data_IF_740367606521
#
_entry.id   IF_740367606521
#
_cell.length_a   1.000
_cell.length_b   1.000
_cell.length_c   1.000
_cell.angle_alpha   90.00
_cell.angle_beta   90.00
_cell.angle_gamma   90.00
#
_symmetry.space_group_name_H-M   'P 1'
#
loop_
_entity.id
_entity.type
_entity.pdbx_description
1 polymer ?
#
# COMPACT_ATOMS: atom_id res chain seq x y z
N UNK A 1 0.89 15.63 -9.90
CA UNK A 1 -0.77 15.27 -8.85
C UNK A 1 -1.68 15.99 -9.06
N UNK A 2 -2.85 15.25 -9.28
CA UNK A 2 -4.15 16.21 -9.38
C UNK A 2 -5.01 16.58 -8.21
N UNK A 3 -6.06 16.73 -8.24
CA UNK A 3 -6.56 16.84 -7.15
C UNK A 3 -7.18 15.93 -5.96
N UNK A 4 -7.06 16.08 -5.21
CA UNK A 4 -7.03 15.87 -3.65
C UNK A 4 -8.19 15.92 -2.85
N UNK A 5 -9.23 16.40 -3.15
CA UNK A 5 -10.44 16.15 -2.28
C UNK A 5 -10.14 17.27 -1.23
N UNK A 6 -10.86 17.10 -0.13
CA UNK A 6 -10.75 17.22 1.12
C UNK A 6 -9.01 17.29 1.73
N UNK A 7 -8.35 16.36 1.20
CA UNK A 7 -7.22 16.22 1.39
C UNK A 7 -6.31 17.00 0.96
N UNK A 8 -6.56 18.23 -0.28
CA UNK A 8 -5.44 18.27 -1.11
C UNK A 8 -4.37 19.62 -0.02
N UNK A 9 -5.64 20.70 0.99
CA UNK A 9 -4.66 21.58 1.40
C UNK A 9 -4.05 21.26 2.69
N UNK A 10 -4.09 20.26 3.51
CA UNK A 10 -2.97 19.80 3.95
C UNK A 10 -1.67 18.90 3.17
N UNK A 11 -1.62 18.24 2.31
CA UNK A 11 -0.96 17.79 1.32
C UNK A 11 0.07 18.96 0.96
N UNK A 12 -0.21 19.87 0.11
CA UNK A 12 0.19 21.10 0.21
C UNK A 12 1.18 21.67 0.91
N UNK A 13 0.49 21.77 2.52
CA UNK A 13 1.28 22.42 3.75
C UNK A 13 2.05 21.17 4.13
N UNK A 14 1.93 20.00 3.58
CA UNK A 14 3.04 19.28 3.81
C UNK A 14 4.27 19.54 2.95
N UNK A 15 3.71 19.31 2.02
CA UNK A 15 4.86 19.71 0.55
C UNK A 15 5.68 21.08 0.97
N UNK A 16 5.07 21.90 1.41
CA UNK A 16 5.45 23.22 1.73
C UNK A 16 6.94 23.20 3.11
N UNK A 17 6.19 22.48 3.87
CA UNK A 17 6.68 22.10 4.77
C UNK A 17 8.48 21.98 4.80
N UNK A 18 8.34 21.09 3.09
CA UNK A 18 9.74 20.00 3.60
C UNK A 18 10.61 20.79 2.94
N UNK A 19 10.46 22.08 2.74
CA UNK A 19 11.16 22.93 2.01
C UNK A 19 11.46 24.16 3.05
N UNK A 20 10.56 24.71 4.13
CA UNK A 20 10.48 25.78 4.27
C UNK A 20 11.79 26.03 5.98
N UNK A 21 12.11 27.09 5.94
CA UNK A 21 12.70 27.22 7.07
C UNK A 21 12.61 28.07 8.01
N UNK A 22 13.48 27.66 9.13
CA UNK A 22 12.72 28.52 10.42
C UNK A 22 12.36 29.55 10.35
N UNK A 23 11.10 30.56 10.71
CA UNK A 23 10.70 31.80 10.99
C UNK A 23 9.82 31.86 9.92
N UNK A 24 9.77 31.12 8.50
CA UNK A 24 8.96 31.33 7.21
C UNK A 24 7.19 31.34 7.82
N UNK A 25 6.46 32.10 6.73
CA UNK A 25 5.24 32.16 6.86
C UNK A 25 4.27 31.13 5.90
N UNK A 26 3.97 30.17 6.50
CA UNK A 26 2.49 29.42 5.45
C UNK A 26 1.38 29.81 5.36
N UNK A 27 0.85 29.81 4.17
CA UNK A 27 -0.69 30.53 4.08
C UNK A 27 -1.18 29.30 3.46
N UNK A 28 -1.99 28.66 4.18
CA UNK A 28 -2.82 27.92 3.58
C UNK A 28 -4.48 28.25 3.32
N UNK A 29 -4.70 28.89 2.07
CA UNK A 29 -6.02 29.23 1.76
C UNK A 29 -7.08 28.09 1.10
N UNK A 30 -8.08 28.07 1.63
CA UNK A 30 -9.59 27.46 0.78
C UNK A 30 -10.22 28.33 0.04
N UNK A 31 -11.49 27.96 -0.60
CA UNK A 31 -12.47 28.88 -1.05
C UNK A 31 -12.64 27.59 -1.56
N UNK A 32 -14.33 27.69 -1.21
CA UNK A 32 -15.47 26.99 -1.43
C UNK A 32 -17.02 27.26 -0.92
N UNK A 33 -17.55 26.91 -0.02
CA UNK A 33 -18.67 27.43 0.75
C UNK A 33 -18.13 28.87 1.43
N UNK A 34 -17.38 29.95 0.86
CA UNK A 34 -16.68 30.85 1.87
C UNK A 34 -15.01 31.18 1.46
N UNK A 35 -14.54 31.62 2.02
CA UNK A 35 -12.85 31.29 2.35
C UNK A 35 -12.60 31.28 3.90
N UNK A 36 -11.74 30.45 3.79
CA UNK A 36 -10.73 30.61 5.18
C UNK A 36 -9.19 30.20 4.63
N UNK A 37 -8.22 31.18 5.62
CA UNK A 37 -7.25 30.86 5.89
C UNK A 37 -6.10 30.56 7.24
N UNK A 38 -5.87 29.85 7.02
CA UNK A 38 -4.91 29.15 8.11
C UNK A 38 -3.25 29.95 7.78
N UNK A 39 -2.54 30.55 8.76
CA UNK A 39 -1.62 31.26 8.74
C UNK A 39 -0.29 30.25 10.20
N UNK A 40 0.53 29.36 9.32
CA UNK A 40 1.34 28.78 9.99
C UNK A 40 3.07 29.35 10.04
N UNK A 41 3.53 29.54 11.08
CA UNK A 41 5.02 29.68 11.41
C UNK A 41 5.92 28.57 11.03
N UNK A 42 6.38 28.05 10.48
CA UNK A 42 7.82 27.45 10.31
C UNK A 42 8.57 27.70 11.81
N UNK A 43 8.47 26.33 12.62
CA UNK A 43 9.47 26.26 13.56
C UNK A 43 10.95 26.34 13.50
N UNK A 44 11.01 25.42 12.66
CA UNK A 44 12.21 24.72 12.31
C UNK A 44 12.43 23.43 13.02
N UNK A 45 11.73 22.99 13.96
CA UNK A 45 11.15 21.78 14.08
C UNK A 45 11.62 20.54 13.63
N UNK A 46 11.90 20.95 12.21
CA UNK A 46 11.84 19.66 11.21
C UNK A 46 13.05 19.33 11.04
N UNK A 47 14.22 18.96 12.18
CA UNK A 47 15.04 18.23 12.27
C UNK A 47 14.47 16.86 11.84
N UNK A 48 13.54 16.74 11.85
CA UNK A 48 13.11 15.63 11.44
C UNK A 48 12.22 15.47 10.11
N UNK A 49 13.26 15.07 9.37
CA UNK A 49 12.60 15.46 7.77
C UNK A 49 11.74 14.12 7.49
N UNK A 50 10.59 13.82 7.15
CA UNK A 50 9.89 12.83 6.31
C UNK A 50 10.42 12.05 6.26
N UNK A 51 10.88 10.79 6.06
CA UNK A 51 11.61 9.28 5.59
C UNK A 51 11.31 9.38 4.07
N UNK A 52 9.73 9.57 3.89
CA UNK A 52 9.52 9.62 2.18
C UNK A 52 8.68 11.41 1.81
N UNK A 53 8.11 11.63 2.53
CA UNK A 53 7.09 12.90 2.14
C UNK A 53 6.17 12.71 1.41
N UNK A 54 5.63 13.89 0.64
CA UNK A 54 5.74 14.42 -0.45
C UNK A 54 6.32 14.39 -1.74
N UNK A 55 7.23 14.49 -1.85
CA UNK A 55 8.42 14.42 -2.99
C UNK A 55 8.61 12.67 -3.14
N UNK A 56 8.69 12.42 -1.87
CA UNK A 56 9.48 10.64 -2.38
C UNK A 56 8.17 9.88 -2.60
N UNK A 57 6.97 10.54 -2.27
CA UNK A 57 5.97 9.86 -2.47
C UNK A 57 5.73 10.03 -4.31
N UNK A 58 5.71 11.15 -4.56
CA UNK A 58 5.83 11.15 -6.13
C UNK A 58 6.51 11.15 -7.08
N UNK A 59 7.98 11.09 -6.75
CA UNK A 59 8.91 10.04 -6.93
C UNK A 59 8.75 8.46 -7.14
N UNK A 60 8.08 8.09 -6.52
CA UNK A 60 7.77 6.56 -6.42
C UNK A 60 6.37 6.44 -6.88
N UNK A 61 5.53 7.23 -7.78
CA UNK A 61 4.63 7.22 -8.39
C UNK A 61 4.80 6.07 -9.49
N UNK A 62 3.70 5.28 -9.89
CA UNK A 62 3.28 5.59 -10.85
C UNK A 62 2.38 5.78 -11.89
N UNK A 63 2.81 6.71 -12.86
CA UNK A 63 2.33 7.77 -13.88
C UNK A 63 1.23 6.69 -14.48
N UNK A 64 -0.05 7.51 -14.88
CA UNK A 64 -1.23 6.91 -15.58
C UNK A 64 -1.65 7.98 -16.24
N UNK A 65 -1.24 7.69 -17.79
CA UNK A 65 -0.95 8.56 -18.95
C UNK A 65 -2.73 8.23 -19.78
N UNK A 66 -2.75 7.37 -19.49
CA UNK A 66 -4.66 6.94 -20.32
C UNK A 66 -5.36 7.86 -19.60
N UNK A 67 -5.88 8.70 -20.35
CA UNK A 67 -7.26 9.89 -20.10
C UNK A 67 -8.51 8.82 -19.18
N UNK A 68 -8.62 7.92 -20.50
CA UNK A 68 -10.11 6.81 -20.24
C UNK A 68 -9.69 5.91 -18.51
N UNK A 69 -8.57 5.60 -18.60
CA UNK A 69 -8.37 4.84 -17.32
C UNK A 69 -8.64 5.63 -16.27
N UNK A 70 -8.09 7.16 -16.16
CA UNK A 70 -8.85 7.83 -15.32
C UNK A 70 -10.55 8.22 -15.46
N UNK A 71 -11.08 8.30 -16.25
CA UNK A 71 -12.47 8.47 -16.10
C UNK A 71 -13.18 7.27 -15.26
N UNK A 72 -12.86 6.26 -15.84
CA UNK A 72 -13.07 4.88 -15.26
C UNK A 72 -12.84 4.17 -13.48
N UNK A 73 -11.56 5.03 -13.30
CA UNK A 73 -11.14 4.78 -11.67
C UNK A 73 -11.87 5.73 -11.30
N UNK A 74 -12.16 7.12 -11.48
CA UNK A 74 -13.33 7.80 -10.89
C UNK A 74 -14.37 7.59 -11.27
N UNK A 75 -14.95 6.45 -11.45
CA UNK A 75 -16.27 6.47 -11.54
C UNK A 75 -17.33 7.70 -12.71
N UNK A 76 -15.92 8.16 -13.62
CA UNK A 76 -17.10 9.48 -14.56
C UNK A 76 -17.55 8.73 -15.56
N UNK A 77 -17.12 7.37 -16.17
CA UNK A 77 -18.04 6.74 -17.10
C UNK A 77 -18.16 5.42 -16.59
N UNK A 78 -19.35 4.84 -17.06
CA UNK A 78 -19.82 3.53 -17.05
C UNK A 78 -19.28 2.70 -18.30
N UNK A 79 -18.86 1.59 -17.61
CA UNK A 79 -18.27 0.59 -18.67
C UNK A 79 -18.82 -1.17 -17.87
N UNK A 80 -18.78 -1.62 -19.47
CA UNK A 80 -18.92 -3.29 -18.88
C UNK A 80 -18.16 -4.00 -18.32
N UNK A 81 -17.89 -4.27 -16.89
CA UNK A 81 -16.92 -4.92 -16.17
C UNK A 81 -16.53 -6.60 -16.51
N UNK A 82 -17.68 -7.07 -17.48
CA UNK A 82 -18.05 -8.34 -17.89
C UNK A 82 -18.06 -9.33 -16.57
N UNK A 83 -18.57 -10.99 -17.15
CA UNK A 83 -19.64 -11.47 -16.22
C UNK A 83 -18.37 -11.63 -15.14
N UNK A 84 -17.18 -12.07 -14.73
CA UNK A 84 -16.44 -12.20 -13.60
C UNK A 84 -15.79 -11.34 -12.72
N UNK A 85 -16.77 -10.28 -13.01
CA UNK A 85 -16.65 -8.87 -12.11
C UNK A 85 -18.43 -9.05 -10.97
N UNK A 86 -19.15 -9.48 -11.89
CA UNK A 86 -20.35 -9.94 -10.87
C UNK A 86 -20.09 -10.76 -9.89
N UNK A 87 -19.12 -11.84 -9.74
CA UNK A 87 -18.84 -12.03 -8.45
C UNK A 87 -19.35 -11.50 -7.51
N UNK A 88 -20.38 -11.71 -6.45
CA UNK A 88 -20.46 -11.34 -5.20
C UNK A 88 -19.36 -12.07 -4.09
N UNK A 89 -18.60 -11.29 -3.27
CA UNK A 89 -17.58 -11.27 -2.65
C UNK A 89 -17.92 -10.67 -1.42
N UNK A 90 -18.84 -12.09 -0.87
CA UNK A 90 -19.06 -10.88 0.73
C UNK A 90 -18.45 -10.75 1.55
N UNK A 91 -18.75 -9.71 2.61
CA UNK A 91 -17.95 -8.74 3.48
C UNK A 91 -18.42 -10.08 4.97
N UNK A 92 -16.86 -10.17 4.92
CA UNK A 92 -16.85 -10.99 6.23
C UNK A 92 -16.65 -9.27 7.45
N UNK A 93 -17.24 -8.52 8.18
CA UNK A 93 -17.04 -7.71 9.02
C UNK A 93 -17.18 -8.24 10.47
N UNK A 94 -17.58 -9.49 10.94
CA UNK A 94 -16.82 -10.48 12.26
C UNK A 94 -15.63 -10.69 11.81
N UNK A 95 -15.31 -11.12 11.24
CA UNK A 95 -13.25 -11.36 10.47
C UNK A 95 -12.71 -10.49 10.84
N UNK A 96 -13.12 -9.13 9.87
CA UNK A 96 -12.48 -8.09 10.13
C UNK A 96 -12.82 -7.31 11.80
N UNK A 97 -13.62 -7.00 11.72
CA UNK A 97 -13.03 -6.66 14.00
C UNK A 97 -12.37 -7.75 14.52
N UNK A 98 -12.47 -9.11 14.12
CA UNK A 98 -11.54 -9.93 15.78
C UNK A 98 -10.20 -10.32 15.05
N UNK A 99 -9.89 -9.48 14.12
CA UNK A 99 -8.48 -9.98 13.32
C UNK A 99 -8.10 -8.26 12.80
N UNK A 100 -8.72 -7.31 13.29
CA UNK A 100 -8.48 -6.16 12.42
C UNK A 100 -6.64 -5.63 12.65
N UNK A 101 -6.10 -6.67 13.64
CA UNK A 101 -4.51 -5.67 13.57
C UNK A 101 -3.89 -6.71 12.32
N UNK A 102 -3.96 -8.18 12.48
CA UNK A 102 -3.78 -8.79 11.38
C UNK A 102 -4.02 -8.12 9.63
N UNK A 103 -5.19 -7.55 9.49
CA UNK A 103 -6.05 -7.20 8.50
C UNK A 103 -5.50 -6.43 7.67
N UNK A 104 -5.55 -5.19 8.83
CA UNK A 104 -5.34 -3.74 9.00
C UNK A 104 -4.18 -3.43 9.08
N UNK A 105 -3.62 -3.83 9.77
CA UNK A 105 -1.88 -3.61 10.54
C UNK A 105 -0.83 -4.55 9.99
N UNK A 106 -1.35 -5.37 8.81
CA UNK A 106 -0.27 -6.48 8.58
C UNK A 106 0.12 -7.14 9.70
N UNK A 107 -0.05 -7.84 10.48
CA UNK A 107 0.29 -8.84 11.71
C UNK A 107 -0.08 -9.17 12.02
N UNK A 108 0.96 -10.32 11.34
CA UNK A 108 1.06 -11.98 11.78
C UNK A 108 2.03 -12.64 13.25
N UNK A 109 2.58 -13.42 13.25
CA UNK A 109 2.38 -14.24 14.45
C UNK A 109 4.56 -14.39 13.90
N UNK A 110 5.30 -14.20 15.06
CA UNK A 110 6.44 -15.13 15.61
C UNK A 110 6.54 -15.70 16.82
N UNK A 111 6.73 -16.76 16.89
CA UNK A 111 6.90 -17.85 17.56
C UNK A 111 7.94 -17.61 18.18
N UNK A 112 7.64 -17.34 19.89
CA UNK A 112 9.02 -16.81 20.98
C UNK A 112 10.03 -17.97 20.94
N UNK A 113 9.44 -19.15 20.66
CA UNK A 113 10.55 -20.47 20.92
C UNK A 113 11.04 -20.86 20.07
N UNK A 114 10.76 -20.55 18.44
CA UNK A 114 11.63 -21.22 17.22
C UNK A 114 11.95 -19.89 16.55
N UNK A 115 11.41 -18.76 16.65
CA UNK A 115 11.43 -17.38 16.07
C UNK A 115 11.15 -17.54 14.70
N UNK A 116 10.56 -18.63 13.97
CA UNK A 116 9.27 -18.63 13.17
C UNK A 116 8.29 -17.85 13.07
N UNK A 117 8.42 -16.67 11.62
CA UNK A 117 7.56 -15.74 11.39
C UNK A 117 6.40 -16.14 10.49
N UNK A 118 4.73 -15.93 10.66
CA UNK A 118 4.02 -16.58 10.02
C UNK A 118 2.62 -15.80 9.51
N UNK A 119 2.19 -15.80 8.41
CA UNK A 119 0.86 -15.20 8.10
C UNK A 119 0.32 -15.86 7.41
N UNK A 120 -0.92 -15.79 8.12
CA UNK A 120 -1.62 -15.40 8.77
C UNK A 120 -1.14 -15.57 10.32
N UNK A 121 -1.46 -14.89 11.26
CA UNK A 121 -1.06 -15.57 12.60
C UNK A 121 -2.40 -16.25 13.14
N UNK A 122 -1.78 -17.43 13.30
CA UNK A 122 -3.42 -18.83 13.69
C UNK A 122 -2.20 -19.17 15.55
N UNK A 123 -3.15 -20.10 16.01
CA UNK A 123 -2.77 -20.22 17.16
C UNK A 123 -1.52 -21.29 17.28
N UNK A 124 -1.61 -22.02 16.41
CA UNK A 124 -0.29 -22.95 15.68
C UNK A 124 0.95 -23.00 15.36
N UNK A 125 1.82 -22.55 16.06
CA UNK A 125 3.30 -22.69 15.11
C UNK A 125 3.73 -23.30 13.93
N UNK A 126 4.03 -22.88 12.55
CA UNK A 126 4.48 -23.59 11.32
C UNK A 126 4.97 -23.78 11.51
N UNK A 127 6.24 -23.68 12.58
CA UNK A 127 7.55 -24.38 12.67
C UNK A 127 7.81 -25.76 12.77
N UNK A 128 7.94 -26.55 11.78
CA UNK A 128 7.93 -28.07 10.78
C UNK A 128 8.17 -28.93 12.62
N UNK A 129 9.54 -28.71 12.96
CA UNK A 129 9.87 -29.59 14.66
C UNK A 129 9.53 -29.25 15.86
N UNK A 130 8.24 -27.77 15.77
CA UNK A 130 8.01 -27.47 16.51
C UNK A 130 6.66 -26.90 16.93
N UNK A 131 5.73 -27.53 16.80
CA UNK A 131 4.12 -26.81 16.66
C UNK A 131 3.59 -26.59 17.69
N UNK A 132 4.12 -25.80 18.39
CA UNK A 132 3.70 -25.22 20.13
C UNK A 132 2.69 -24.83 20.09
N UNK A 133 1.68 -24.22 20.61
CA UNK A 133 0.24 -23.70 20.77
C UNK A 133 0.29 -22.59 21.48
N UNK A 134 -0.75 -21.52 20.99
CA UNK A 134 -0.39 -20.20 21.66
C UNK A 134 1.36 -19.83 21.72
N UNK A 135 2.06 -19.66 21.49
CA UNK A 135 3.76 -19.15 21.02
C UNK A 135 3.65 -17.55 20.37
N UNK A 136 2.73 -17.65 19.39
CA UNK A 136 2.70 -16.57 18.74
C UNK A 136 2.55 -15.41 19.03
N UNK A 137 3.91 -14.07 18.80
CA UNK A 137 3.59 -13.01 19.69
C UNK A 137 3.17 -12.07 18.14
N UNK A 138 2.58 -10.97 18.46
CA UNK A 138 2.77 -10.02 17.20
C UNK A 138 3.84 -9.14 16.92
N UNK A 139 3.87 -10.07 15.25
CA UNK A 139 4.92 -9.44 14.25
C UNK A 139 4.19 -8.78 13.51
N UNK A 140 5.10 -6.77 12.87
CA UNK A 140 4.51 -6.15 12.15
C UNK A 140 5.67 -6.57 10.39
N UNK A 141 4.68 -6.70 9.67
CA UNK A 141 5.34 -7.03 8.73
C UNK A 141 5.00 -5.71 7.24
N UNK A 142 4.20 -4.76 7.40
CA UNK A 142 3.90 -3.53 6.71
C UNK A 142 5.06 -2.78 7.07
N UNK A 143 6.19 -2.57 7.17
CA UNK A 143 7.13 -1.44 7.63
C UNK A 143 8.67 -2.53 6.79
N UNK A 144 8.25 -4.06 6.83
CA UNK A 144 9.47 -4.87 6.55
C UNK A 144 9.65 -4.95 4.86
N UNK A 145 10.87 -4.87 4.40
CA UNK A 145 11.80 -5.20 3.22
C UNK A 145 10.97 -6.77 2.90
N UNK A 146 10.57 -6.71 1.56
CA UNK A 146 10.47 -7.85 0.78
C UNK A 146 10.85 -7.54 -0.72
N UNK A 147 10.03 -9.29 -0.76
CA UNK A 147 10.56 -9.05 -2.47
C UNK A 147 9.70 -10.38 -3.14
N UNK A 148 9.34 -10.26 -4.20
CA UNK A 148 8.66 -11.30 -5.44
C UNK A 148 9.51 -12.57 -4.99
N UNK A 149 8.50 -13.80 -4.45
CA UNK A 149 9.67 -14.83 -5.22
C UNK A 149 8.81 -15.40 -6.09
N UNK A 150 7.38 -15.69 -6.51
CA UNK A 150 7.13 -15.81 -7.60
C UNK A 150 5.73 -15.44 -8.07
N UNK A 151 5.13 -15.07 -9.12
CA UNK A 151 4.07 -13.85 -9.47
C UNK A 151 3.44 -14.49 -10.79
N UNK A 152 2.32 -14.43 -10.90
CA UNK A 152 1.84 -14.30 -12.20
C UNK A 152 0.50 -12.79 -13.14
N UNK A 153 0.78 -12.59 -14.12
CA UNK A 153 -0.13 -11.76 -14.63
C UNK A 153 -1.23 -12.43 -15.38
N UNK A 154 -2.29 -12.31 -14.99
CA UNK A 154 -3.62 -13.05 -15.16
C UNK A 154 -4.69 -12.09 -15.89
N UNK A 155 -4.86 -12.20 -16.82
CA UNK A 155 -6.01 -11.64 -17.99
C UNK A 155 -7.16 -11.96 -17.64
N UNK A 156 -7.48 -13.11 -17.28
CA UNK A 156 -8.89 -13.81 -16.92
C UNK A 156 -9.18 -13.26 -15.78
N UNK A 157 -9.03 -13.07 -14.29
CA UNK A 157 -9.57 -12.42 -13.01
C UNK A 157 -9.59 -10.71 -13.44
N UNK A 158 -10.80 -10.66 -13.13
CA UNK A 158 -11.29 -8.92 -13.16
C UNK A 158 -10.37 -7.90 -12.23
N UNK A 159 -9.96 -7.50 -13.10
CA UNK A 159 -9.13 -6.25 -11.85
C UNK A 159 -9.73 -4.91 -12.77
N UNK A 160 -9.66 -4.40 -12.23
CA UNK A 160 -9.78 -2.56 -12.81
C UNK A 160 -8.71 -2.38 -13.44
N UNK A 161 -7.26 -2.46 -13.37
CA UNK A 161 -6.02 -2.53 -14.56
C UNK A 161 -5.56 -3.82 -14.65
N UNK A 162 -6.11 -4.77 -15.32
CA UNK A 162 -5.70 -5.64 -16.93
C UNK A 162 -3.87 -5.51 -16.61
N UNK A 163 -3.26 -6.52 -16.80
CA UNK A 163 -3.52 -7.99 -15.90
C UNK A 163 -3.37 -7.67 -14.37
N UNK A 164 -4.52 -8.22 -13.63
CA UNK A 164 -4.06 -8.28 -12.47
C UNK A 164 -2.77 -9.61 -12.20
N UNK A 165 -1.77 -8.48 -11.77
CA UNK A 165 -0.38 -8.84 -10.97
C UNK A 165 -0.72 -9.71 -9.38
N UNK A 166 -0.38 -10.75 -9.53
CA UNK A 166 -0.49 -11.80 -8.11
C UNK A 166 1.04 -12.49 -7.86
N UNK A 167 0.97 -12.75 -6.70
CA UNK A 167 2.17 -13.65 -6.36
C UNK A 167 2.40 -13.70 -4.86
N UNK A 168 3.60 -14.51 -4.45
CA UNK A 168 3.98 -14.80 -3.12
C UNK A 168 5.02 -13.98 -3.02
N UNK A 169 5.06 -13.19 -2.01
CA UNK A 169 5.68 -12.29 -1.49
C UNK A 169 6.45 -13.15 0.10
N UNK A 170 7.99 -12.69 -0.31
CA UNK A 170 8.78 -13.02 0.73
C UNK A 170 9.53 -11.65 1.74
N UNK A 171 9.38 -11.91 2.84
CA UNK A 171 9.96 -10.74 3.78
C UNK A 171 11.28 -11.03 4.72
N UNK A 172 12.23 -9.88 4.72
CA UNK A 172 12.75 -10.15 5.49
C UNK A 172 12.55 -10.39 6.49
N UNK A 173 13.51 -11.34 7.70
CA UNK A 173 12.94 -12.33 8.83
C UNK A 173 11.93 -13.07 8.83
N UNK A 174 11.61 -13.54 7.72
CA UNK A 174 10.84 -14.93 7.39
C UNK A 174 9.32 -14.60 7.19
N UNK A 175 8.19 -15.66 7.13
CA UNK A 175 7.68 -15.43 6.78
C UNK A 175 6.60 -15.29 5.39
N UNK A 176 5.86 -15.65 4.40
CA UNK A 176 5.31 -15.19 3.58
C UNK A 176 3.74 -15.22 3.15
N UNK A 177 3.49 -14.49 1.90
CA UNK A 177 1.69 -13.97 2.10
C UNK A 177 2.01 -13.59 0.55
N UNK A 178 0.62 -14.64 -0.02
CA UNK A 178 0.03 -14.56 -1.53
C UNK A 178 -0.46 -13.12 -1.11
N UNK A 179 -0.37 -12.33 -2.43
CA UNK A 179 -1.10 -11.30 -2.55
C UNK A 179 -0.94 -10.35 -3.75
N UNK A 180 -1.87 -9.55 -3.90
CA UNK A 180 -1.76 -8.71 -5.20
C UNK A 180 -0.53 -7.83 -5.26
N UNK A 181 0.41 -7.12 -6.79
CA UNK A 181 1.23 -6.40 -6.71
C UNK A 181 0.29 -5.32 -7.59
N UNK A 182 0.70 -3.91 -6.84
CA UNK A 182 -0.15 -2.91 -7.28
C UNK A 182 1.19 -2.03 -8.05
N UNK A 183 0.90 -1.06 -8.98
CA UNK A 183 1.74 0.32 -9.26
C UNK A 183 3.20 -0.48 -10.63
N UNK A 184 2.38 -1.49 -11.28
CA UNK A 184 3.07 -1.97 -11.76
C UNK A 184 2.11 -2.32 -13.47
N UNK A 185 3.23 -2.29 -14.62
CA UNK A 185 2.81 -2.37 -16.23
C UNK A 185 3.13 -4.17 -16.41
N UNK A 186 2.69 -4.34 -17.67
CA UNK A 186 3.28 -5.54 -17.92
C UNK A 186 4.34 -5.97 -18.61
N UNK A 187 5.44 -6.67 -17.65
CA UNK A 187 6.88 -6.84 -17.83
C UNK A 187 7.56 -6.27 -16.40
N UNK A 188 7.17 -5.22 -15.84
CA UNK A 188 7.65 -4.21 -14.80
C UNK A 188 8.16 -5.68 -13.82
N UNK A 189 7.50 -6.90 -13.56
CA UNK A 189 7.59 -7.92 -12.49
C UNK A 189 8.39 -8.94 -13.01
N UNK A 190 9.20 -9.33 -11.99
CA UNK A 190 10.22 -10.92 -12.17
C UNK A 190 10.16 -10.78 -10.62
N UNK A 191 10.78 -12.30 -10.49
CA UNK A 191 11.18 -13.21 -8.92
C UNK A 191 12.47 -12.26 -8.74
N UNK A 192 12.45 -12.04 -7.38
CA UNK A 192 13.49 -10.69 -6.52
C UNK A 192 13.08 -9.46 -6.62
N UNK A 193 12.34 -8.88 -7.41
CA UNK A 193 11.74 -7.82 -7.97
C UNK A 193 11.50 -7.34 -6.22
N UNK A 194 12.51 -6.10 -5.89
CA UNK A 194 11.93 -5.82 -4.22
C UNK A 194 10.86 -4.86 -4.22
N UNK A 195 10.04 -5.02 -3.57
CA UNK A 195 8.91 -4.24 -2.94
C UNK A 195 8.47 -3.74 -1.86
N UNK A 196 7.86 -3.08 -1.46
CA UNK A 196 7.32 -2.78 -0.53
C UNK A 196 5.91 -2.74 -0.15
N UNK A 197 5.31 -2.91 1.39
CA UNK A 197 4.13 -2.72 1.44
C UNK A 197 2.81 -1.44 1.38
N UNK A 198 2.01 -1.56 0.55
CA UNK A 198 1.27 -0.62 0.53
C UNK A 198 -0.37 -0.86 1.13
N UNK A 199 -0.80 0.29 1.73
CA UNK A 199 -2.06 -0.20 2.00
C UNK A 199 -2.67 0.37 1.19
N UNK A 200 -4.22 -0.58 0.54
CA UNK A 200 -4.89 -0.22 -0.62
C UNK A 200 -6.26 -0.64 -1.01
N UNK A 201 -7.64 -0.05 -1.54
CA UNK A 201 -8.42 -0.32 -1.65
C UNK A 201 -8.47 -1.79 -2.63
N UNK A 202 -9.09 -3.16 -1.85
CA UNK A 202 -8.92 -4.35 -2.27
C UNK A 202 -9.96 -4.47 -3.19
N UNK A 203 -11.23 -4.19 -2.88
CA UNK A 203 -11.97 -4.22 -3.40
C UNK A 203 -13.15 -3.74 -2.81
N UNK A 204 -14.99 -3.24 -3.54
CA UNK A 204 -15.69 -2.27 -2.89
C UNK A 204 -16.95 -3.29 -3.16
N UNK A 205 -17.40 -3.60 -1.94
CA UNK A 205 -18.82 -4.03 -2.03
C UNK A 205 -20.00 -3.18 -2.23
N UNK A 206 -20.33 -3.03 -3.42
CA UNK A 206 -21.27 -1.67 -4.02
C UNK A 206 -23.36 -2.29 -3.52
N UNK A 207 -23.03 -3.78 -3.09
CA UNK A 207 -24.23 -4.59 -2.70
C UNK A 207 -24.61 -4.13 -0.82
N UNK A 208 -23.79 -3.27 -0.09
CA UNK A 208 -23.85 -3.45 1.29
C UNK A 208 -22.93 -2.25 1.46
N UNK A 209 -22.42 -1.30 0.43
CA UNK A 209 -21.90 0.30 0.73
C UNK A 209 -20.93 -0.14 1.64
N UNK A 210 -19.24 -1.28 1.23
CA UNK A 210 -18.40 -1.17 2.07
C UNK A 210 -17.30 -1.41 1.44
N UNK A 211 -16.19 -0.52 1.84
CA UNK A 211 -14.54 -0.63 1.51
C UNK A 211 -14.03 -1.79 1.99
N UNK A 212 -13.36 -2.14 1.34
CA UNK A 212 -12.46 -3.35 1.51
C UNK A 212 -10.50 -2.74 1.42
N UNK A 213 -10.35 -2.63 2.46
CA UNK A 213 -9.09 -2.16 2.45
C UNK A 213 -8.15 -3.54 2.49
N UNK A 214 -7.06 -3.53 2.13
CA UNK A 214 -5.67 -4.51 2.51
C UNK A 214 -4.32 -4.04 1.91
N UNK A 215 -3.07 -4.60 2.30
CA UNK A 215 -2.60 -4.46 1.98
C UNK A 215 -1.94 -5.07 0.62
N UNK A 216 -0.99 -4.36 -0.33
CA UNK A 216 -0.49 -5.24 -1.46
C UNK A 216 0.84 -4.94 -1.66
N UNK A 217 1.74 -5.41 -2.51
CA UNK A 217 2.77 -4.86 -2.94
C UNK A 217 3.39 -4.50 -3.81
N UNK A 218 4.15 -3.44 -3.79
CA UNK A 218 4.23 -2.56 -4.74
C UNK A 218 5.74 -2.28 -4.78
N UNK A 219 6.42 -2.21 -6.17
CA UNK A 219 7.92 -2.07 -6.24
C UNK A 219 8.47 -0.54 -5.24
N UNK A 220 9.84 -1.01 -4.87
CA UNK A 220 10.08 -0.01 -3.41
C UNK A 220 11.22 0.25 -5.17
N UNK A 221 11.02 1.36 -5.62
CA UNK A 221 11.61 1.80 -6.33
C UNK A 221 13.04 2.66 -6.22
N UNK A 222 12.86 2.92 -5.38
CA UNK A 222 14.14 3.51 -4.43
C UNK A 222 15.67 2.52 -4.09
N UNK A 223 15.19 1.63 -3.88
CA UNK A 223 15.70 0.17 -3.49
C UNK A 223 16.02 -0.53 -4.92
N UNK A 224 15.36 -0.23 -5.90
CA UNK A 224 15.66 -1.34 -7.36
C UNK A 224 16.72 -0.14 -7.84
N UNK A 225 16.89 1.49 -7.85
CA UNK A 225 17.35 2.07 -8.50
C UNK A 225 18.70 2.10 -7.74
N UNK A 226 19.03 1.74 -6.45
CA UNK A 226 20.39 1.59 -5.90
C UNK A 226 20.53 0.43 -5.81
N UNK A 227 20.22 -0.95 -6.20
CA UNK A 227 20.29 -1.94 -6.69
C UNK A 227 20.96 -2.07 -7.93
N UNK A 228 20.55 -1.55 -8.75
CA UNK A 228 20.85 -1.17 -10.48
C UNK A 228 22.06 -0.54 -9.96
N UNK A 229 22.31 0.92 -9.32
CA UNK A 229 23.43 1.31 -9.41
C UNK A 229 25.08 0.35 -8.90
N UNK A 230 24.96 -0.47 -7.96
CA UNK A 230 25.72 -1.21 -7.21
C UNK A 230 26.39 -2.50 -8.13
N UNK A 231 25.50 -2.56 -9.10
CA UNK A 231 25.19 -3.96 -9.93
C UNK A 231 26.04 -3.31 -11.79
N UNK A 232 26.69 -1.83 -11.44
CA UNK A 232 26.83 -1.03 -12.67
C UNK A 232 28.30 -0.98 -11.95
N UNK A 233 28.71 -0.91 -11.08
CA UNK A 233 30.06 -1.05 -10.41
C UNK A 233 30.72 -2.64 -10.64
#
# INVERSE_FOLDING_TARGET
MGEAGSGHGPLMLAHALEQAKAGEIIVVAQFAQGAEALVFRATGAASRKPARGVTGSLADRQEETNYLKFLMFNGLVDWDKGMRAEKDNKTALTTLYRNEDMILGLVGGRCRETGVVQFPRTRISVAPNNPAVDTQEPYRFAERKASVLSYSADYLTFSMAPPNHYGMIVFEGGGRIMMDITDVSPGDVDTGLLVKMVFRIKDIDEKRGFVRYFWKAAPDRSAVSAQTAVAAE
#
